data_IF_802673401718
#
_entry.id   IF_802673401718
#
_cell.length_a   1.000
_cell.length_b   1.000
_cell.length_c   1.000
_cell.angle_alpha   90.00
_cell.angle_beta   90.00
_cell.angle_gamma   90.00
#
_symmetry.space_group_name_H-M   'P 1'
#
loop_
_entity.id
_entity.type
_entity.pdbx_description
1 polymer ?
#
# COMPACT_ATOMS: atom_id res chain seq x y z
N UNK A 1 -21.53 10.00 -2.64
CA UNK A 1 -22.64 9.45 -1.67
C UNK A 1 -21.78 8.68 -0.22
N UNK A 2 -22.28 9.29 1.22
CA UNK A 2 -22.19 8.47 2.30
C UNK A 2 -23.05 7.96 3.02
N UNK A 3 -22.80 6.62 3.23
CA UNK A 3 -23.36 5.25 3.71
C UNK A 3 -24.35 6.39 5.67
N UNK A 4 -25.32 6.80 5.75
CA UNK A 4 -25.57 6.94 7.62
C UNK A 4 -24.75 6.09 8.46
N UNK A 5 -24.42 5.00 8.52
CA UNK A 5 -23.57 4.15 9.13
C UNK A 5 -22.16 3.74 9.18
N UNK A 6 -21.55 5.04 8.54
CA UNK A 6 -20.12 5.51 8.66
C UNK A 6 -19.71 6.65 9.87
N UNK A 7 -18.54 6.16 10.38
CA UNK A 7 -18.12 6.59 11.18
C UNK A 7 -16.93 7.59 10.94
N UNK A 8 -16.88 9.07 10.68
CA UNK A 8 -16.51 10.22 9.81
C UNK A 8 -16.00 11.02 10.83
N UNK A 9 -14.68 11.05 10.99
CA UNK A 9 -14.44 12.68 12.08
C UNK A 9 -14.88 13.42 11.61
N UNK A 10 -14.96 14.62 12.65
CA UNK A 10 -15.69 16.08 12.36
C UNK A 10 -14.25 16.51 11.57
N UNK A 11 -12.93 16.69 11.60
CA UNK A 11 -11.41 16.77 10.95
C UNK A 11 -11.41 16.03 9.76
N UNK A 12 -11.97 15.11 9.50
CA UNK A 12 -11.56 14.65 8.26
C UNK A 12 -12.03 15.42 6.84
N UNK A 13 -10.69 15.35 6.11
CA UNK A 13 -11.29 16.58 4.68
C UNK A 13 -11.77 14.78 3.52
N UNK A 14 -12.71 15.30 2.85
CA UNK A 14 -13.22 14.86 2.00
C UNK A 14 -13.55 15.75 0.57
N UNK A 15 -12.81 15.67 -0.28
CA UNK A 15 -13.13 16.21 -1.54
C UNK A 15 -14.34 15.79 -2.17
N UNK A 16 -14.87 16.33 -3.08
CA UNK A 16 -16.00 16.27 -3.92
C UNK A 16 -16.07 14.63 -4.31
N UNK A 17 -17.31 14.06 -4.52
CA UNK A 17 -18.00 12.63 -5.04
C UNK A 17 -17.24 11.09 -4.60
N UNK A 18 -16.88 11.89 -3.07
CA UNK A 18 -16.37 10.52 -2.55
C UNK A 18 -17.32 9.68 -2.16
N UNK A 19 -17.54 8.39 -2.07
CA UNK A 19 -18.19 7.78 -2.30
C UNK A 19 -17.85 6.29 -0.56
N UNK A 20 -18.86 6.10 0.13
CA UNK A 20 -18.22 5.69 1.90
C UNK A 20 -19.39 5.03 1.78
N UNK A 21 -19.22 3.30 2.01
CA UNK A 21 -19.92 2.60 1.99
C UNK A 21 -20.17 1.85 3.74
N UNK A 22 -21.24 1.30 3.90
CA UNK A 22 -21.68 1.40 5.48
C UNK A 22 -20.34 0.99 6.47
N UNK A 23 -20.41 1.17 7.65
CA UNK A 23 -18.91 0.92 9.10
C UNK A 23 -17.97 0.80 8.30
N UNK A 24 -17.49 1.51 7.44
CA UNK A 24 -16.44 2.49 7.45
C UNK A 24 -16.05 3.42 8.64
N UNK A 25 -14.38 3.77 9.05
CA UNK A 25 -14.29 4.57 9.87
C UNK A 25 -13.39 5.31 9.31
N UNK A 26 -13.33 6.82 9.42
CA UNK A 26 -11.93 7.99 8.84
C UNK A 26 -11.66 8.59 10.45
N UNK A 27 -10.85 8.55 10.88
CA UNK A 27 -9.93 9.20 11.67
C UNK A 27 -9.57 10.88 11.57
N UNK A 28 -9.10 11.52 12.70
CA UNK A 28 -9.38 13.14 12.24
C UNK A 28 -8.37 13.55 11.20
N UNK A 29 -7.01 13.08 11.07
CA UNK A 29 -6.28 13.27 10.32
C UNK A 29 -5.80 12.17 8.87
N UNK A 30 -7.09 12.72 8.24
CA UNK A 30 -7.25 11.46 6.60
C UNK A 30 -7.81 12.47 5.63
N UNK A 31 -7.18 12.77 4.86
CA UNK A 31 -7.53 13.41 3.39
C UNK A 31 -8.01 12.31 2.11
N UNK A 32 -8.73 12.26 1.76
CA UNK A 32 -9.00 11.55 0.41
C UNK A 32 -9.42 12.75 -0.44
N UNK A 33 -9.30 12.35 -1.75
CA UNK A 33 -9.08 12.84 -2.92
C UNK A 33 -10.75 12.84 -3.44
N UNK A 34 -10.73 13.37 -4.44
CA UNK A 34 -11.97 13.53 -5.50
C UNK A 34 -12.65 11.83 -6.23
N UNK A 35 -13.78 11.71 -6.23
CA UNK A 35 -14.14 10.37 -6.51
C UNK A 35 -13.81 9.46 -6.51
N UNK A 36 -13.12 8.97 -5.22
CA UNK A 36 -12.60 7.95 -4.58
C UNK A 36 -13.85 7.22 -4.12
N UNK A 37 -13.64 5.79 -3.78
CA UNK A 37 -14.40 4.81 -3.63
C UNK A 37 -13.81 4.38 -2.54
N UNK A 38 -14.67 3.84 -0.89
CA UNK A 38 -14.40 3.33 -0.25
C UNK A 38 -15.34 2.16 0.34
N UNK A 39 -14.98 0.89 0.62
CA UNK A 39 -15.69 0.05 0.52
C UNK A 39 -16.45 -0.26 1.81
N UNK A 40 -16.97 -0.95 2.53
CA UNK A 40 -17.73 -1.46 4.00
C UNK A 40 -16.67 -1.81 4.83
N UNK A 41 -16.65 -1.82 6.33
CA UNK A 41 -16.03 -1.83 7.30
C UNK A 41 -14.15 -1.54 6.65
N UNK A 42 -14.19 -0.89 5.97
CA UNK A 42 -12.59 0.05 5.82
C UNK A 42 -12.43 0.37 6.78
N UNK A 43 -11.23 0.81 7.59
CA UNK A 43 -10.51 1.45 8.61
C UNK A 43 -9.42 2.53 7.95
N UNK A 44 -9.73 4.04 8.26
CA UNK A 44 -8.28 4.84 7.62
C UNK A 44 -8.44 5.50 8.76
N UNK A 45 -7.02 5.62 9.15
CA UNK A 45 -6.19 5.92 10.43
C UNK A 45 -5.61 7.45 9.92
N UNK A 46 -5.19 7.75 11.03
CA UNK A 46 -4.77 9.13 11.16
C UNK A 46 -3.54 9.10 10.25
N UNK A 47 -3.22 10.16 9.46
CA UNK A 47 -1.69 10.20 8.22
C UNK A 47 -2.06 10.06 7.01
N UNK A 48 -3.24 9.47 6.79
CA UNK A 48 -3.59 8.53 5.64
C UNK A 48 -4.11 10.38 4.72
N UNK A 49 -3.45 10.23 3.29
CA UNK A 49 -3.43 11.04 1.93
C UNK A 49 -3.98 9.77 1.00
N UNK A 50 -5.11 9.62 0.79
CA UNK A 50 -5.61 9.25 -0.74
C UNK A 50 -5.72 9.77 -1.88
N UNK A 51 -5.41 9.47 -2.93
CA UNK A 51 -5.32 10.26 -3.87
C UNK A 51 -6.53 10.58 -4.50
N UNK A 52 -7.05 10.57 -5.77
CA UNK A 52 -8.26 10.26 -6.74
C UNK A 52 -9.05 9.14 -7.38
N UNK A 53 -10.14 8.99 -7.40
CA UNK A 53 -10.30 8.07 -7.86
C UNK A 53 -9.95 6.54 -7.42
N UNK A 54 -9.57 6.66 -6.03
CA UNK A 54 -9.22 5.82 -5.79
C UNK A 54 -9.96 4.32 -5.10
N UNK A 55 -9.88 3.37 -5.22
CA UNK A 55 -11.03 2.04 -4.79
C UNK A 55 -9.80 1.21 -3.84
N UNK A 56 -10.79 1.72 -2.74
CA UNK A 56 -10.41 0.62 -1.18
C UNK A 56 -11.41 -0.26 -0.53
N UNK A 57 -11.17 -1.13 -1.03
CA UNK A 57 -12.14 -2.54 -0.67
C UNK A 57 -12.37 -2.86 0.88
N UNK A 58 -13.29 -3.70 0.95
CA UNK A 58 -14.04 -4.25 2.28
C UNK A 58 -12.60 -5.06 3.46
N UNK A 59 -12.69 -4.31 4.68
CA UNK A 59 -11.55 -4.58 5.52
C UNK A 59 -10.55 -4.20 5.41
N UNK A 60 -9.97 -3.32 4.16
CA UNK A 60 -8.62 -2.87 4.37
C UNK A 60 -8.32 -1.91 5.51
N UNK A 61 -7.03 -1.53 5.70
CA UNK A 61 -6.92 -0.72 7.10
C UNK A 61 -5.65 -0.23 6.65
N UNK A 62 -5.47 1.44 6.55
CA UNK A 62 -4.55 2.20 5.79
C UNK A 62 -4.18 2.86 6.78
N UNK A 63 -2.75 3.39 7.28
CA UNK A 63 -1.74 4.42 7.71
C UNK A 63 -2.03 3.59 9.37
N UNK A 64 -2.46 2.27 9.65
CA UNK A 64 -2.02 2.02 10.81
C UNK A 64 -0.43 2.31 11.09
N UNK A 65 -0.14 2.19 12.64
CA UNK A 65 1.08 2.56 13.35
C UNK A 65 2.32 1.70 12.33
N UNK A 66 3.04 2.13 12.84
CA UNK A 66 3.96 1.00 12.13
C UNK A 66 4.25 0.17 13.10
N UNK A 67 4.25 -1.40 12.43
CA UNK A 67 4.67 -2.50 13.28
C UNK A 67 6.48 -2.83 13.82
N UNK A 68 6.70 -1.36 14.58
CA UNK A 68 8.41 -1.23 14.56
C UNK A 68 8.26 -0.99 15.99
N UNK A 69 9.50 -1.92 16.88
CA UNK A 69 9.34 -1.31 18.23
C UNK A 69 10.33 -0.09 18.40
N UNK A 70 10.84 0.89 17.26
CA UNK A 70 11.29 2.01 17.58
C UNK A 70 10.37 3.06 16.92
N UNK A 71 9.06 2.46 17.15
CA UNK A 71 7.74 3.78 17.25
C UNK A 71 7.65 4.30 18.51
N UNK A 72 7.79 6.05 18.12
CA UNK A 72 7.59 6.52 19.26
C UNK A 72 6.56 7.26 19.92
N UNK A 73 5.40 7.24 18.67
CA UNK A 73 4.23 7.97 18.75
C UNK A 73 3.85 8.90 17.34
N UNK A 74 5.44 9.04 16.82
CA UNK A 74 5.62 10.10 15.65
C UNK A 74 4.22 10.11 14.59
N UNK A 75 4.12 11.66 14.09
CA UNK A 75 2.86 12.14 13.24
C UNK A 75 3.59 11.57 11.66
N UNK A 76 3.36 10.63 11.17
CA UNK A 76 3.81 9.89 9.99
C UNK A 76 2.90 10.10 8.97
N UNK A 77 2.72 9.89 8.02
CA UNK A 77 1.63 9.59 6.60
C UNK A 77 2.27 8.50 6.31
N UNK A 78 0.65 8.10 5.70
CA UNK A 78 0.78 7.51 4.72
C UNK A 78 0.07 8.20 2.64
N UNK A 79 0.96 7.99 1.75
CA UNK A 79 0.52 8.92 0.59
C UNK A 79 0.17 7.58 -0.36
N UNK A 80 -1.00 7.52 -0.74
CA UNK A 80 -1.57 6.77 -1.84
C UNK A 80 -1.98 7.50 -3.30
N UNK A 81 -2.12 7.19 -4.12
CA UNK A 81 -1.59 8.04 -5.41
C UNK A 81 -2.95 7.74 -6.49
N UNK A 82 -3.20 8.84 -7.25
CA UNK A 82 -4.44 8.65 -8.39
C UNK A 82 -4.96 7.09 -8.67
N UNK A 83 -6.25 7.16 -8.93
CA UNK A 83 -6.20 5.32 -9.92
C UNK A 83 -6.05 4.38 -9.43
N UNK A 84 -5.40 4.14 -7.86
CA UNK A 84 -4.61 3.06 -7.46
C UNK A 84 -5.63 2.18 -6.48
N UNK A 85 -6.07 0.78 -6.17
CA UNK A 85 -6.57 -0.01 -6.46
C UNK A 85 -6.24 -0.77 -5.03
N UNK A 86 -6.51 -0.63 -4.11
CA UNK A 86 -6.78 -1.62 -2.66
C UNK A 86 -7.39 -2.60 -2.24
N UNK A 87 -7.12 -3.66 -2.44
CA UNK A 87 -7.98 -4.82 -2.57
C UNK A 87 -8.40 -5.33 -0.92
N UNK A 88 -8.99 -6.51 -0.57
CA UNK A 88 -9.65 -6.53 0.32
C UNK A 88 -8.53 -7.31 1.85
N UNK A 89 -8.67 -6.66 3.02
CA UNK A 89 -7.42 -7.01 3.95
C UNK A 89 -6.61 -6.49 3.17
N UNK A 90 -5.93 -5.57 2.47
CA UNK A 90 -4.89 -5.13 2.80
C UNK A 90 -4.81 -4.16 3.98
N UNK A 91 -3.26 -4.07 4.01
CA UNK A 91 -2.82 -3.64 5.18
C UNK A 91 -1.53 -2.21 4.99
N UNK A 92 -1.43 -1.41 5.27
CA UNK A 92 -0.56 -0.33 5.00
C UNK A 92 -0.46 0.40 5.87
N UNK A 93 0.62 0.42 6.57
CA UNK A 93 1.42 1.02 7.80
C UNK A 93 1.79 2.25 7.28
N UNK A 94 1.82 3.69 8.08
CA UNK A 94 2.20 4.83 7.94
C UNK A 94 3.76 4.83 8.24
N UNK A 95 4.75 5.55 7.92
CA UNK A 95 6.30 5.98 8.22
C UNK A 95 6.58 5.96 9.34
N UNK A 96 7.79 5.76 9.34
CA UNK A 96 8.68 6.19 10.90
C UNK A 96 9.37 7.27 10.79
N UNK A 97 9.77 7.98 11.79
CA UNK A 97 11.06 8.67 11.63
C UNK A 97 12.07 9.15 10.69
N UNK A 98 11.78 7.95 9.90
CA UNK A 98 13.22 7.76 9.11
C UNK A 98 13.01 8.36 7.42
N UNK A 99 11.22 7.98 7.34
CA UNK A 99 11.11 8.78 6.24
C UNK A 99 10.13 9.28 6.19
N UNK A 100 9.26 9.43 7.10
CA UNK A 100 7.79 10.10 7.70
C UNK A 100 6.72 9.53 6.67
N UNK A 101 7.28 9.02 5.60
CA UNK A 101 6.54 8.47 5.20
C UNK A 101 5.83 6.82 3.98
N UNK A 102 5.03 6.07 4.28
CA UNK A 102 4.95 5.40 3.21
C UNK A 102 4.22 5.51 2.50
N UNK A 103 4.89 5.05 0.81
CA UNK A 103 4.19 5.59 -0.50
C UNK A 103 3.95 4.77 -1.54
N UNK A 104 2.39 4.65 -2.19
CA UNK A 104 2.15 4.09 -3.08
C UNK A 104 1.75 4.88 -4.32
N UNK A 105 2.51 4.78 -5.45
CA UNK A 105 2.71 5.44 -6.65
C UNK A 105 0.59 5.60 -6.98
N UNK A 106 0.55 5.97 -8.35
CA UNK A 106 -0.46 6.14 -9.23
C UNK A 106 -0.82 4.62 -9.65
N UNK A 107 -2.07 4.18 -10.43
CA UNK A 107 -2.35 3.32 -11.22
C UNK A 107 -1.72 2.13 -10.75
N UNK A 108 -2.37 2.04 -9.35
CA UNK A 108 -1.42 0.63 -8.67
C UNK A 108 -2.50 -0.45 -8.26
N UNK A 109 -2.24 -1.60 -8.26
CA UNK A 109 -3.26 -3.13 -8.13
C UNK A 109 -2.59 -3.48 -7.14
N UNK A 110 -3.39 -3.50 -5.69
CA UNK A 110 -2.37 -4.16 -4.41
C UNK A 110 -3.20 -4.97 -3.93
N UNK A 111 -3.02 -6.44 -4.72
CA UNK A 111 -4.40 -7.54 -3.66
C UNK A 111 -5.05 -7.76 -3.11
N UNK A 112 -5.45 -8.39 -2.62
CA UNK A 112 -6.36 -9.07 -1.42
C UNK A 112 -4.93 -9.26 -0.21
N UNK A 113 -5.18 -9.42 0.99
CA UNK A 113 -4.10 -9.66 1.93
C UNK A 113 -3.01 -9.35 1.81
N UNK A 114 -2.31 -8.55 1.14
CA UNK A 114 -1.28 -8.15 0.69
C UNK A 114 -0.60 -6.85 2.09
N UNK A 115 0.63 -6.48 2.31
CA UNK A 115 1.28 -5.87 3.30
C UNK A 115 2.10 -4.49 2.59
N UNK A 116 2.03 -3.51 3.06
CA UNK A 116 2.96 -3.05 3.06
C UNK A 116 3.45 -2.18 4.55
N UNK A 117 4.55 -2.39 5.10
CA UNK A 117 4.61 -2.06 5.74
C UNK A 117 5.36 -0.64 6.20
N UNK A 118 6.02 0.05 7.07
CA UNK A 118 6.33 1.73 7.39
C UNK A 118 7.48 2.16 6.06
N UNK A 119 7.84 3.29 5.79
CA UNK A 119 8.77 3.84 5.48
C UNK A 119 8.84 2.70 3.85
N UNK A 120 8.15 2.36 3.35
CA UNK A 120 7.77 1.71 1.85
C UNK A 120 7.86 2.67 0.71
N UNK A 121 8.13 2.76 -0.34
CA UNK A 121 8.01 3.41 -1.47
C UNK A 121 7.76 2.62 -2.60
N UNK A 122 6.60 2.35 -3.18
CA UNK A 122 6.12 1.75 -4.20
C UNK A 122 5.78 2.85 -5.57
N UNK A 123 6.22 2.08 -6.85
CA UNK A 123 6.18 2.96 -7.65
C UNK A 123 4.97 3.60 -8.00
N UNK A 124 4.64 3.78 -9.93
CA UNK A 124 3.41 3.72 -10.55
C UNK A 124 3.23 2.83 -11.51
N UNK A 125 2.00 2.42 -11.57
CA UNK A 125 1.64 1.07 -12.13
C UNK A 125 1.75 -0.25 -11.49
N UNK A 126 2.74 0.04 -10.23
CA UNK A 126 2.58 -1.93 -10.09
C UNK A 126 1.52 -2.45 -9.43
N UNK A 127 1.73 -3.95 -9.59
CA UNK A 127 1.17 -4.73 -8.95
C UNK A 127 1.99 -5.76 -7.87
N UNK A 128 1.09 -5.79 -6.93
CA UNK A 128 1.21 -6.82 -5.76
C UNK A 128 0.04 -7.77 -5.94
N UNK A 129 0.46 -9.10 -6.14
CA UNK A 129 -0.70 -9.93 -6.23
C UNK A 129 -1.12 -10.68 -4.59
N UNK A 130 -2.00 -11.31 -4.38
CA UNK A 130 -2.51 -11.49 -3.34
C UNK A 130 -1.30 -12.28 -2.35
N UNK A 131 -1.37 -12.00 -0.88
CA UNK A 131 -0.70 -12.49 -0.15
C UNK A 131 0.87 -11.80 -0.06
N UNK A 132 0.99 -10.76 -1.29
CA UNK A 132 2.45 -10.57 -1.14
C UNK A 132 2.78 -9.50 0.27
N UNK A 133 4.06 -10.21 0.76
CA UNK A 133 4.39 -9.22 2.19
C UNK A 133 5.60 -8.39 2.07
N UNK A 134 5.48 -7.27 2.06
CA UNK A 134 6.70 -6.17 2.32
C UNK A 134 7.62 -5.30 3.33
N UNK A 135 8.40 -5.97 4.10
CA UNK A 135 8.90 -5.37 5.37
C UNK A 135 9.09 -3.75 4.97
N UNK A 136 9.64 -3.24 6.10
CA UNK A 136 9.89 -2.14 6.06
C UNK A 136 11.01 -1.70 5.45
N UNK A 137 10.90 -0.26 4.62
CA UNK A 137 11.77 0.50 4.11
C UNK A 137 12.34 0.18 2.83
N UNK A 138 11.66 -0.91 2.05
CA UNK A 138 11.54 -1.27 0.57
C UNK A 138 11.17 -0.38 -0.24
N UNK A 139 11.81 -0.53 -1.68
CA UNK A 139 11.46 0.13 -2.47
C UNK A 139 11.07 -0.68 -3.54
N UNK A 140 10.11 -0.32 -4.46
CA UNK A 140 9.58 -1.03 -5.18
C UNK A 140 9.30 0.39 -6.84
N UNK A 141 10.11 -0.08 -7.94
CA UNK A 141 9.94 1.13 -8.78
C UNK A 141 8.77 0.87 -9.85
N UNK A 142 8.88 1.76 -10.52
CA UNK A 142 7.41 1.95 -11.53
C UNK A 142 7.40 0.42 -12.45
N UNK A 143 6.42 0.13 -12.80
CA UNK A 143 5.44 -1.19 -13.21
C UNK A 143 6.43 -2.71 -12.77
N UNK A 144 6.59 -2.68 -11.32
CA UNK A 144 7.05 -3.80 -11.06
C UNK A 144 5.90 -4.60 -10.45
N UNK A 145 6.36 -6.18 -10.87
CA UNK A 145 4.88 -7.04 -10.48
C UNK A 145 5.84 -7.78 -9.12
N UNK A 146 4.70 -8.15 -8.24
CA UNK A 146 5.58 -9.37 -7.23
C UNK A 146 4.25 -10.32 -7.44
N UNK A 147 4.52 -11.03 -8.19
CA UNK A 147 3.39 -12.63 -7.90
C UNK A 147 3.15 -13.01 -6.38
N UNK A 148 2.04 -14.08 -6.60
CA UNK A 148 1.34 -13.78 -5.44
C UNK A 148 2.27 -14.88 -4.17
N UNK A 149 2.04 -14.63 -2.91
CA UNK A 149 2.95 -15.43 -1.65
C UNK A 149 4.38 -14.59 -1.82
N UNK A 150 4.51 -13.78 -2.72
CA UNK A 150 5.71 -13.12 -2.35
C UNK A 150 6.08 -12.06 -1.11
N UNK A 151 7.09 -12.35 -0.50
CA UNK A 151 7.99 -11.83 1.04
C UNK A 151 9.46 -11.31 0.78
N UNK A 152 9.02 -9.77 0.94
CA UNK A 152 10.02 -8.93 0.62
C UNK A 152 10.77 -8.65 2.03
N UNK A 153 12.53 -9.01 1.70
CA UNK A 153 13.47 -8.36 3.57
C UNK A 153 12.75 -6.75 3.49
N UNK A 154 13.38 -6.46 4.48
CA UNK A 154 13.41 -5.05 4.48
C UNK A 154 15.00 -4.58 3.84
N UNK A 155 14.68 -3.41 3.65
CA UNK A 155 15.51 -2.54 2.88
C UNK A 155 15.60 -2.60 1.49
N UNK A 156 15.18 -4.37 0.73
CA UNK A 156 14.97 -4.24 -0.21
C UNK A 156 14.57 -3.73 -1.12
N UNK A 157 15.74 -3.15 -2.56
CA UNK A 157 15.33 -2.39 -3.51
C UNK A 157 15.05 -3.08 -5.00
N UNK A 158 13.65 -3.01 -5.18
CA UNK A 158 13.47 -3.26 -6.71
C UNK A 158 13.29 -2.69 -7.82
N UNK A 159 13.92 -2.74 -8.90
CA UNK A 159 14.24 -1.88 -9.88
C UNK A 159 12.65 -1.62 -10.99
N UNK A 160 12.55 -1.09 -11.83
CA UNK A 160 11.32 -0.52 -12.82
C UNK A 160 11.11 -1.63 -13.57
N UNK A 161 9.82 -1.94 -14.31
CA UNK A 161 9.93 -3.34 -15.01
C UNK A 161 10.05 -4.57 -14.94
N UNK A 162 10.41 -5.03 -13.01
CA UNK A 162 10.76 -5.99 -12.53
C UNK A 162 9.42 -7.35 -12.76
N UNK A 163 9.82 -8.58 -12.96
CA UNK A 163 8.46 -9.46 -12.45
C UNK A 163 9.31 -10.12 -11.19
N UNK A 164 8.54 -10.23 -9.88
CA UNK A 164 9.24 -11.17 -9.45
C UNK A 164 7.85 -12.97 -9.36
N UNK A 165 8.15 -14.01 -9.27
CA UNK A 165 7.82 -15.08 -9.67
C UNK A 165 6.77 -15.55 -8.18
N UNK A 166 5.78 -15.39 -7.94
CA UNK A 166 5.07 -16.14 -6.85
C UNK A 166 5.67 -17.18 -5.86
N UNK A 167 5.29 -16.69 -4.42
CA UNK A 167 6.28 -17.65 -3.64
C UNK A 167 7.32 -17.38 -3.57
N UNK A 168 8.37 -16.42 -3.78
CA UNK A 168 9.86 -16.00 -4.21
C UNK A 168 9.76 -14.91 -2.51
N UNK A 169 10.84 -15.80 -1.96
CA UNK A 169 11.45 -15.02 -0.92
C UNK A 169 12.92 -13.91 -1.57
N UNK A 170 12.00 -12.62 -1.84
CA UNK A 170 13.76 -11.54 -2.21
C UNK A 170 13.95 -10.82 -0.59
N UNK A 171 15.28 -11.59 -0.41
CA UNK A 171 16.19 -10.89 0.35
C UNK A 171 17.43 -10.13 0.16
N UNK A 172 17.19 -9.96 -1.37
CA UNK A 172 18.40 -9.01 -2.26
C UNK A 172 17.72 -7.90 -2.84
N UNK A 173 18.38 -6.45 -3.64
CA UNK A 173 18.11 -5.68 -4.30
C UNK A 173 18.01 -6.98 -5.54
N UNK A 174 16.70 -6.31 -6.49
CA UNK A 174 16.78 -6.91 -7.76
C UNK A 174 16.98 -5.58 -9.00
N UNK A 175 17.69 -5.78 -9.61
CA UNK A 175 17.99 -5.17 -10.72
C UNK A 175 16.75 -4.96 -11.63
N UNK A 176 16.56 -3.56 -12.42
CA UNK A 176 15.40 -3.20 -13.19
C UNK A 176 15.26 -4.62 -14.28
N UNK A 177 14.21 -4.28 -15.29
CA UNK A 177 13.70 -5.28 -16.23
C UNK A 177 14.72 -7.03 -16.34
N UNK A 178 14.17 -7.31 -15.26
CA UNK A 178 14.21 -8.50 -15.41
C UNK A 178 13.40 -9.49 -14.56
N UNK A 179 13.50 -10.91 -14.79
CA UNK A 179 12.01 -11.66 -13.96
C UNK A 179 13.60 -11.94 -12.91
N UNK A 180 12.52 -12.52 -11.46
CA UNK A 180 13.41 -13.12 -10.78
C UNK A 180 12.22 -14.07 -9.88
N UNK A 181 12.87 -15.13 -9.30
CA UNK A 181 11.93 -16.15 -8.31
C UNK A 181 12.87 -16.87 -7.56
N UNK A 182 12.04 -17.78 -6.74
CA UNK A 182 12.84 -19.54 -6.19
C UNK A 182 13.25 -18.88 -4.55
N UNK A 183 13.26 -20.04 -4.07
CA UNK A 183 14.26 -19.81 -2.90
C UNK A 183 15.83 -20.48 -2.85
N UNK A 184 17.04 -20.17 -2.81
CA UNK A 184 17.14 -19.10 -2.74
C UNK A 184 16.79 -17.74 -3.99
N UNK A 185 16.74 -16.61 -3.96
CA UNK A 185 16.34 -15.68 -5.20
C UNK A 185 17.39 -15.95 -6.13
N UNK A 186 16.57 -15.97 -7.76
CA UNK A 186 17.41 -16.30 -8.92
C UNK A 186 16.99 -15.27 -9.67
N UNK A 187 17.77 -14.82 -10.60
CA UNK A 187 17.28 -14.08 -11.75
C UNK A 187 17.25 -15.17 -12.95
N UNK A 188 16.37 -14.66 -13.68
CA UNK A 188 15.90 -15.61 -15.03
C UNK A 188 16.59 -14.66 -15.96
N UNK A 189 17.86 -15.09 -17.14
CA UNK A 189 17.77 -14.55 -18.74
C UNK A 189 16.68 -14.77 -19.29
N UNK A 190 15.65 -14.18 -20.13
CA UNK A 190 14.77 -14.80 -21.17
C UNK A 190 15.81 -15.01 -22.45
N UNK A 191 15.96 -16.61 -22.44
CA UNK A 191 16.51 -16.79 -24.11
C UNK A 191 15.28 -16.55 -24.86
#
# INVERSE_FOLDING_TARGET
MIHPHTYIHPNAKLATNVKIDPFSVLHQNVEIGEGTWIGSNVTIMDGARIGKNCRIFPGAVIAAIPQDLKYEGEQTTVEIGDNTTIREFVTVNRGSKDRWTTKVGNNCLIMAYSHIAHDCIVGNNCIMSNNTQMAGHVSMGDNAILAGMCAVHQFVKIGNHTFIAGGSLVTKDVPPYIKAGRNPLSYRSEE
#
